data_IF_928801148397
#
_entry.id   IF_928801148397
#
_cell.length_a   1.000
_cell.length_b   1.000
_cell.length_c   1.000
_cell.angle_alpha   90.00
_cell.angle_beta   90.00
_cell.angle_gamma   90.00
#
_symmetry.space_group_name_H-M   'P 1'
#
loop_
_entity.id
_entity.type
_entity.pdbx_description
1 polymer ?
#
# COMPACT_ATOMS: atom_id res chain seq x y z
N UNK A 1 2.78 40.39 -46.38
CA UNK A 1 2.45 39.16 -45.93
C UNK A 1 2.34 38.61 -44.37
N UNK A 2 0.92 39.03 -43.76
CA UNK A 2 0.92 39.17 -42.36
C UNK A 2 0.29 37.76 -41.81
N UNK A 3 1.63 37.23 -41.07
CA UNK A 3 1.65 35.89 -40.71
C UNK A 3 1.21 36.26 -38.99
N UNK A 4 -0.35 36.22 -38.87
CA UNK A 4 -0.85 36.19 -37.46
C UNK A 4 -0.66 34.85 -37.01
N UNK A 5 0.18 34.78 -35.65
CA UNK A 5 -0.01 33.18 -34.70
C UNK A 5 -1.08 33.80 -33.63
N UNK A 6 -1.84 33.17 -33.92
CA UNK A 6 -2.82 33.59 -32.78
C UNK A 6 -2.64 32.34 -31.67
N UNK A 7 -2.27 33.07 -30.34
CA UNK A 7 -1.81 32.38 -29.31
C UNK A 7 -2.99 31.30 -28.97
N UNK A 8 -3.23 30.12 -28.96
CA UNK A 8 -3.78 29.17 -28.05
C UNK A 8 -3.54 29.42 -26.72
N UNK A 9 -4.11 29.84 -25.58
CA UNK A 9 -3.85 29.72 -24.12
C UNK A 9 -4.87 28.48 -24.09
N UNK A 10 -4.26 27.01 -23.95
CA UNK A 10 -5.27 26.29 -23.49
C UNK A 10 -5.73 26.22 -22.32
N UNK A 11 -6.93 26.94 -21.88
CA UNK A 11 -6.99 26.59 -20.23
C UNK A 11 -7.31 25.13 -19.54
N UNK A 12 -6.41 24.53 -18.93
CA UNK A 12 -6.52 23.74 -18.21
C UNK A 12 -7.73 23.94 -17.10
N UNK A 13 -8.70 23.50 -17.22
CA UNK A 13 -9.53 23.16 -16.54
C UNK A 13 -9.76 21.78 -15.86
N UNK A 14 -9.14 22.31 -14.40
CA UNK A 14 -8.84 20.94 -13.45
C UNK A 14 -10.45 20.85 -12.64
N UNK A 15 -11.08 20.00 -12.89
CA UNK A 15 -12.23 19.35 -12.55
C UNK A 15 -11.57 19.16 -11.14
N UNK A 16 -12.60 19.51 -9.91
CA UNK A 16 -12.02 19.03 -8.58
C UNK A 16 -13.37 17.52 -8.13
N UNK A 17 -12.92 16.58 -8.75
CA UNK A 17 -14.00 14.98 -8.16
C UNK A 17 -13.88 15.39 -7.13
N UNK A 18 -15.44 15.24 -5.79
CA UNK A 18 -15.16 14.57 -4.84
C UNK A 18 -14.47 12.98 -4.47
N UNK A 19 -13.80 12.92 -3.73
CA UNK A 19 -13.50 11.89 -3.04
C UNK A 19 -14.19 11.41 -2.27
N UNK A 20 -14.95 9.94 -2.15
CA UNK A 20 -15.79 9.40 -1.19
C UNK A 20 -15.35 8.23 -1.19
N UNK A 21 -14.64 8.02 0.08
CA UNK A 21 -14.06 6.92 0.84
C UNK A 21 -14.89 6.55 1.30
N UNK A 22 -15.22 4.86 1.21
CA UNK A 22 -15.90 4.07 2.26
C UNK A 22 -14.99 3.48 3.02
N UNK A 23 -15.37 3.33 4.20
CA UNK A 23 -14.63 2.60 4.96
C UNK A 23 -14.79 1.34 6.15
N UNK A 24 -14.54 0.11 5.95
CA UNK A 24 -14.81 -1.11 6.20
C UNK A 24 -13.96 -1.58 6.89
N UNK A 25 -14.28 -2.66 8.29
CA UNK A 25 -13.62 -3.15 9.10
C UNK A 25 -13.74 -4.67 9.13
N UNK A 26 -12.79 -5.33 9.12
CA UNK A 26 -12.43 -6.43 9.18
C UNK A 26 -11.65 -7.57 9.90
N UNK A 27 -12.16 -8.19 10.53
CA UNK A 27 -11.47 -8.85 11.50
C UNK A 27 -11.22 -10.19 11.93
N UNK A 28 -10.17 -11.13 11.83
CA UNK A 28 -10.16 -12.45 11.96
C UNK A 28 -9.02 -13.09 12.82
N UNK A 29 -9.34 -14.15 13.30
CA UNK A 29 -8.20 -15.02 14.56
C UNK A 29 -7.44 -15.93 13.67
N UNK A 30 -6.14 -16.03 14.16
CA UNK A 30 -5.65 -17.77 13.64
C UNK A 30 -4.79 -18.15 15.10
N UNK A 31 -4.75 -19.42 14.92
CA UNK A 31 -4.24 -20.00 15.98
C UNK A 31 -2.82 -20.58 14.82
N UNK A 32 -1.47 -20.28 15.84
CA UNK A 32 -0.75 -20.59 14.76
C UNK A 32 0.27 -21.50 16.41
N UNK A 33 0.94 -22.51 15.53
CA UNK A 33 1.41 -23.05 16.44
C UNK A 33 3.02 -22.96 16.55
N UNK A 34 3.09 -22.04 17.43
CA UNK A 34 5.00 -21.89 17.93
C UNK A 34 5.19 -21.04 18.81
N UNK A 35 6.39 -20.77 19.18
CA UNK A 35 6.70 -19.25 20.29
C UNK A 35 6.18 -17.92 19.53
N UNK A 36 5.55 -16.96 20.07
CA UNK A 36 5.13 -15.58 19.78
C UNK A 36 6.31 -14.94 18.86
N UNK A 37 7.73 -14.73 19.45
CA UNK A 37 8.93 -14.84 19.36
C UNK A 37 9.32 -15.24 17.73
N UNK A 38 9.09 -15.91 17.36
CA UNK A 38 9.23 -17.11 15.87
C UNK A 38 8.45 -16.84 14.95
N UNK A 39 7.11 -16.87 15.81
CA UNK A 39 6.10 -16.37 14.67
C UNK A 39 5.43 -14.91 14.09
N UNK A 40 5.56 -14.17 14.99
CA UNK A 40 5.37 -13.03 15.14
C UNK A 40 6.12 -12.39 13.63
N UNK A 41 7.26 -12.39 13.68
CA UNK A 41 8.52 -12.19 12.76
C UNK A 41 8.21 -12.21 11.29
N UNK A 42 7.57 -13.58 11.25
CA UNK A 42 7.44 -14.19 9.55
C UNK A 42 5.85 -13.33 9.34
N UNK A 43 5.62 -13.19 10.00
CA UNK A 43 4.34 -11.93 9.34
C UNK A 43 4.78 -10.57 8.85
N UNK A 44 5.87 -10.65 8.71
CA UNK A 44 6.26 -9.63 7.80
C UNK A 44 6.44 -9.38 6.31
N UNK A 45 5.80 -8.09 5.75
CA UNK A 45 6.13 -8.59 4.04
C UNK A 45 7.96 -8.64 4.24
N UNK A 46 8.27 -8.51 4.13
CA UNK A 46 9.93 -8.91 4.18
C UNK A 46 10.22 -10.53 4.43
N UNK A 47 9.55 -11.05 5.76
CA UNK A 47 9.92 -12.45 5.94
C UNK A 47 8.70 -12.99 5.42
N UNK A 48 7.52 -12.81 5.03
CA UNK A 48 6.60 -13.45 3.85
C UNK A 48 7.15 -13.76 2.67
N UNK A 49 8.08 -12.75 1.93
CA UNK A 49 9.02 -13.44 1.33
C UNK A 49 9.68 -14.66 1.26
N UNK A 50 9.89 -15.13 2.05
CA UNK A 50 10.90 -16.31 2.61
C UNK A 50 10.14 -17.77 2.69
N UNK A 51 8.91 -17.40 2.56
CA UNK A 51 7.51 -18.79 2.96
C UNK A 51 6.76 -18.67 2.01
N UNK A 52 6.23 -17.78 1.77
CA UNK A 52 4.74 -17.35 1.17
C UNK A 52 5.37 -17.49 -0.62
N UNK A 53 4.86 -18.09 -0.88
CA UNK A 53 4.82 -18.20 -3.07
C UNK A 53 3.79 -17.46 -3.48
N UNK A 54 5.05 -16.84 -4.35
CA UNK A 54 4.15 -15.78 -5.01
C UNK A 54 3.78 -13.99 -4.12
N UNK A 55 4.25 -14.24 -3.17
CA UNK A 55 4.62 -13.38 -2.57
C UNK A 55 5.26 -11.75 -3.14
N UNK A 56 4.62 -10.73 -3.24
CA UNK A 56 4.90 -9.06 -4.09
C UNK A 56 4.97 -8.43 -2.81
N UNK A 57 5.60 -7.64 -2.72
CA UNK A 57 5.03 -6.26 -1.80
C UNK A 57 6.31 -5.16 -2.47
N UNK A 58 5.95 -3.98 -1.71
CA UNK A 58 6.71 -2.92 -1.88
C UNK A 58 6.81 -2.29 -0.58
N UNK A 59 8.07 -1.92 0.01
CA UNK A 59 8.54 -1.52 0.93
C UNK A 59 8.29 0.21 0.70
N UNK A 60 7.53 0.95 1.27
CA UNK A 60 6.87 2.12 1.62
C UNK A 60 8.08 2.97 2.60
N UNK A 61 7.92 2.45 4.03
CA UNK A 61 8.08 3.13 4.94
C UNK A 61 8.69 1.58 6.00
N UNK A 62 9.79 2.06 6.98
CA UNK A 62 9.77 0.98 7.78
C UNK A 62 11.47 1.86 8.16
N UNK A 63 11.77 1.52 9.54
CA UNK A 63 13.03 2.30 10.05
C UNK A 63 13.80 1.10 10.06
N UNK A 64 13.34 -0.56 10.62
CA UNK A 64 13.82 -1.66 10.89
C UNK A 64 14.33 -2.24 9.50
N UNK A 65 13.38 -2.01 8.44
CA UNK A 65 13.16 -2.99 7.05
C UNK A 65 12.15 -4.32 7.64
N UNK A 66 11.34 -3.76 8.86
CA UNK A 66 10.52 -4.95 8.96
C UNK A 66 9.15 -4.59 9.75
N UNK A 67 8.36 -5.57 9.98
CA UNK A 67 6.82 -4.95 10.81
C UNK A 67 7.26 -4.53 11.76
N UNK A 68 6.62 -3.27 12.15
CA UNK A 68 7.17 -2.69 13.82
C UNK A 68 6.02 -1.35 13.29
N UNK A 69 5.47 -0.68 14.53
CA UNK A 69 4.91 0.50 14.16
C UNK A 69 5.38 1.79 13.50
N UNK A 70 4.27 1.86 13.10
CA UNK A 70 3.57 2.81 11.52
C UNK A 70 5.07 2.27 10.38
N UNK A 71 4.92 1.21 10.05
CA UNK A 71 5.22 1.01 8.67
C UNK A 71 4.63 0.82 8.08
N UNK A 72 5.09 1.07 6.99
CA UNK A 72 3.80 1.38 5.79
C UNK A 72 4.38 0.61 4.36
N UNK A 73 4.00 -0.28 3.75
CA UNK A 73 4.11 -1.37 2.70
C UNK A 73 2.75 -0.96 1.52
N UNK A 74 3.28 -1.59 0.77
CA UNK A 74 1.75 -1.91 -0.36
C UNK A 74 2.41 -3.40 -0.85
N UNK A 75 1.03 -4.08 -1.11
CA UNK A 75 1.00 -5.52 -2.17
C UNK A 75 -0.31 -5.25 -3.28
N UNK A 76 0.32 -6.21 -4.17
CA UNK A 76 -0.57 -6.09 -5.48
C UNK A 76 -1.80 -6.79 -4.71
N UNK A 77 -3.15 -6.34 -4.87
CA UNK A 77 -4.08 -6.87 -4.29
C UNK A 77 -4.74 -8.59 -5.86
N UNK A 78 -4.72 -9.48 -5.74
CA UNK A 78 -5.61 -10.73 -6.48
C UNK A 78 -6.57 -9.85 -7.18
N UNK A 79 -6.62 -8.60 -7.97
CA UNK A 79 -7.25 -8.62 -8.63
C UNK A 79 -7.81 -7.06 -9.50
N UNK A 80 -7.23 -6.02 -8.78
CA UNK A 80 -7.87 -4.62 -9.41
C UNK A 80 -6.92 -3.29 -8.89
N UNK A 81 -6.22 -3.71 -7.22
CA UNK A 81 -5.72 -2.20 -6.76
C UNK A 81 -4.69 -2.39 -6.16
N UNK A 82 -3.70 -1.78 -5.79
CA UNK A 82 -2.48 -1.54 -5.17
C UNK A 82 -3.29 -1.41 -3.26
N UNK A 83 -3.33 -2.10 -2.61
CA UNK A 83 -3.55 -2.34 -1.34
C UNK A 83 -2.36 -1.66 -0.06
N UNK A 84 -2.36 -0.47 0.51
CA UNK A 84 -2.02 0.08 1.36
C UNK A 84 -1.94 -0.51 2.43
N UNK A 85 -0.83 -0.84 3.53
CA UNK A 85 -1.05 -1.45 4.98
C UNK A 85 -0.24 -0.75 5.82
N UNK A 86 -0.73 -0.53 6.61
CA UNK A 86 0.16 0.62 7.90
C UNK A 86 -0.15 -0.14 9.01
N UNK A 87 0.56 -0.47 9.86
CA UNK A 87 0.69 -1.10 11.15
C UNK A 87 0.61 -0.09 12.15
N UNK A 88 -0.85 -0.08 13.00
CA UNK A 88 -0.78 0.92 13.41
C UNK A 88 -0.59 0.24 15.40
N UNK A 89 -0.78 -0.95 15.64
CA UNK A 89 -0.28 -1.90 16.77
C UNK A 89 -0.03 -3.24 16.36
N UNK A 90 1.19 -3.76 17.33
CA UNK A 90 1.83 -5.62 16.97
C UNK A 90 1.63 -5.66 18.43
#
# INVERSE_FOLDING_TARGET
MKNSFRNLKAKVTTSKQEFIGLQKTLEFTQTNHGNIDQVFPLLCPVREADWLDGWEYKMIHSKSGLIEQDCVFSTPHHGKFETIWQVTQY
#
